data_IF_369708489756
#
_entry.id   IF_369708489756
#
_cell.length_a   1.000
_cell.length_b   1.000
_cell.length_c   1.000
_cell.angle_alpha   90.00
_cell.angle_beta   90.00
_cell.angle_gamma   90.00
#
_symmetry.space_group_name_H-M   'P 1'
#
loop_
_entity.id
_entity.type
_entity.pdbx_description
1 polymer ?
#
# COMPACT_ATOMS: atom_id res chain seq x y z
N UNK A 1 11.85 0.98 6.49
CA UNK A 1 12.15 2.53 6.20
C UNK A 1 12.92 2.22 4.69
N UNK A 2 14.35 2.23 5.04
CA UNK A 2 15.17 2.34 3.38
C UNK A 2 14.42 1.36 2.06
N UNK A 3 14.10 0.96 2.64
CA UNK A 3 13.81 -0.28 1.27
C UNK A 3 12.27 -0.32 1.45
N UNK A 4 11.40 0.09 2.13
CA UNK A 4 10.19 0.81 1.70
C UNK A 4 9.80 1.94 0.94
N UNK A 5 10.98 2.87 1.02
CA UNK A 5 11.02 4.24 0.52
C UNK A 5 11.38 3.76 -0.99
N UNK A 6 12.61 3.07 -1.24
CA UNK A 6 13.06 2.91 -2.40
C UNK A 6 12.33 2.10 -3.05
N UNK A 7 11.22 1.37 -3.07
CA UNK A 7 10.35 0.35 -3.57
C UNK A 7 9.32 2.20 -4.13
N UNK A 8 8.79 2.65 -2.97
CA UNK A 8 7.96 4.01 -3.56
C UNK A 8 9.09 4.69 -4.73
N UNK A 9 10.37 5.12 -4.49
CA UNK A 9 11.19 5.45 -5.75
C UNK A 9 10.97 4.87 -6.66
N UNK A 10 11.08 3.32 -6.80
CA UNK A 10 11.09 2.77 -8.13
C UNK A 10 9.74 2.87 -8.61
N UNK A 11 8.83 2.95 -7.83
CA UNK A 11 6.90 3.16 -8.47
C UNK A 11 6.82 4.13 -8.87
N UNK A 12 7.09 5.72 -8.36
CA UNK A 12 7.27 6.40 -9.36
C UNK A 12 8.16 7.12 -10.02
N UNK A 13 9.52 6.33 -10.69
CA UNK A 13 10.47 6.33 -11.62
C UNK A 13 9.38 5.35 -12.89
N UNK A 14 8.75 4.49 -12.51
CA UNK A 14 7.74 3.03 -13.38
C UNK A 14 6.36 4.24 -14.22
N UNK A 15 5.87 5.02 -12.76
CA UNK A 15 5.26 6.18 -13.48
C UNK A 15 5.46 7.51 -14.45
N UNK A 16 6.16 7.74 -14.29
CA UNK A 16 6.99 8.78 -15.05
C UNK A 16 7.63 8.17 -16.68
N UNK A 17 8.03 7.26 -16.54
CA UNK A 17 8.43 6.31 -17.63
C UNK A 17 6.60 5.69 -18.00
N UNK A 18 5.82 5.56 -18.06
CA UNK A 18 5.27 5.33 -18.46
C UNK A 18 3.96 7.14 -19.11
N UNK A 19 3.77 7.52 -18.17
CA UNK A 19 3.76 8.94 -18.51
C UNK A 19 4.13 9.61 -19.28
N UNK A 20 5.78 9.28 -19.65
CA UNK A 20 6.51 9.92 -21.19
C UNK A 20 6.55 8.76 -21.67
N UNK A 21 5.54 7.92 -22.11
CA UNK A 21 5.70 6.56 -23.35
C UNK A 21 7.18 6.09 -23.51
N UNK A 22 7.93 5.78 -22.59
CA UNK A 22 9.37 5.56 -22.81
C UNK A 22 9.15 3.73 -22.44
N UNK A 23 8.44 3.52 -23.38
CA UNK A 23 8.01 2.20 -23.79
C UNK A 23 9.08 0.94 -23.74
N UNK A 24 10.51 1.27 -23.86
CA UNK A 24 11.85 0.30 -24.22
C UNK A 24 12.30 0.21 -22.81
N UNK A 25 12.07 1.72 -21.71
CA UNK A 25 12.44 0.85 -19.87
C UNK A 25 11.24 0.59 -19.68
N UNK A 26 10.43 0.67 -19.46
CA UNK A 26 8.67 0.17 -19.21
C UNK A 26 9.17 -1.77 -18.25
N UNK A 27 9.82 -2.27 -18.89
CA UNK A 27 9.91 -3.70 -18.38
C UNK A 27 10.91 -3.97 -17.57
N UNK A 28 12.09 -3.29 -17.71
CA UNK A 28 13.08 -3.18 -17.07
C UNK A 28 12.92 -2.53 -15.33
N UNK A 29 12.11 -1.51 -15.72
CA UNK A 29 11.48 -0.56 -14.50
C UNK A 29 10.59 -1.66 -13.85
N UNK A 30 9.37 -2.27 -14.02
CA UNK A 30 8.94 -3.23 -13.26
C UNK A 30 9.73 -4.41 -12.83
N UNK A 31 10.68 -4.50 -13.27
CA UNK A 31 11.64 -5.74 -12.96
C UNK A 31 12.00 -4.87 -11.50
N UNK A 32 12.30 -3.44 -11.73
CA UNK A 32 13.28 -3.58 -10.68
C UNK A 32 12.14 -3.28 -9.29
N UNK A 33 11.11 -2.68 -9.53
CA UNK A 33 9.80 -2.61 -8.87
C UNK A 33 9.70 -3.83 -8.24
N UNK A 34 9.50 -4.43 -8.78
CA UNK A 34 9.05 -6.11 -8.33
C UNK A 34 9.91 -6.45 -7.55
N UNK A 35 11.80 -7.01 -7.69
CA UNK A 35 12.66 -6.61 -6.79
C UNK A 35 12.24 -6.38 -5.20
N UNK A 36 12.42 -4.81 -5.92
CA UNK A 36 11.96 -3.97 -4.38
C UNK A 36 10.92 -4.22 -3.28
N UNK A 37 9.74 -4.61 -4.39
CA UNK A 37 8.54 -4.86 -3.60
C UNK A 37 8.57 -6.48 -2.77
N UNK A 38 9.43 -7.53 -3.33
CA UNK A 38 9.55 -8.46 -2.72
C UNK A 38 10.55 -8.20 -1.30
N UNK A 39 11.22 -7.31 -1.25
CA UNK A 39 12.11 -7.17 -0.45
C UNK A 39 11.24 -6.60 0.73
N UNK A 40 10.54 -5.27 0.43
CA UNK A 40 9.07 -5.04 1.51
C UNK A 40 8.60 -5.59 1.84
N UNK A 41 7.95 -6.32 1.15
CA UNK A 41 7.08 -7.32 1.71
C UNK A 41 7.53 -8.27 3.09
N UNK A 42 8.95 -8.30 3.09
CA UNK A 42 9.82 -9.28 4.00
C UNK A 42 10.06 -8.43 5.27
N UNK A 43 9.77 -7.10 5.50
CA UNK A 43 10.03 -6.08 6.34
C UNK A 43 8.81 -5.79 6.59
N UNK A 44 7.59 -5.56 6.18
CA UNK A 44 6.53 -5.63 6.64
C UNK A 44 5.41 -6.59 7.28
N UNK A 45 6.24 -7.69 7.10
CA UNK A 45 5.23 -8.97 7.43
C UNK A 45 5.51 -8.99 9.34
N UNK A 46 6.74 -7.78 9.75
CA UNK A 46 6.53 -8.04 11.11
C UNK A 46 6.11 -6.50 12.00
N UNK A 47 4.91 -7.46 12.59
CA UNK A 47 3.85 -5.80 13.61
C UNK A 47 4.61 -5.42 13.83
N UNK A 48 5.73 -5.49 14.62
CA UNK A 48 6.91 -5.03 15.95
C UNK A 48 6.98 -3.81 15.04
N UNK A 49 7.05 -3.61 13.71
CA UNK A 49 7.69 -2.87 12.95
C UNK A 49 7.09 -1.73 12.09
N UNK A 50 5.36 -1.95 12.80
CA UNK A 50 4.95 -1.12 11.96
C UNK A 50 4.32 0.23 12.91
N UNK A 51 5.28 1.14 12.40
CA UNK A 51 5.44 2.57 12.57
C UNK A 51 4.53 3.28 12.04
N UNK A 52 3.79 4.90 12.21
CA UNK A 52 3.27 5.58 11.69
C UNK A 52 3.58 6.27 10.16
N UNK A 53 5.40 6.27 10.26
CA UNK A 53 6.16 6.28 8.70
C UNK A 53 5.80 5.08 8.40
N UNK A 54 5.69 3.75 8.32
CA UNK A 54 5.69 2.43 7.54
C UNK A 54 4.29 2.86 7.21
N UNK A 55 3.19 3.33 7.89
CA UNK A 55 1.76 3.21 7.60
C UNK A 55 1.73 4.54 6.21
N UNK A 56 2.38 5.86 6.62
CA UNK A 56 2.27 6.76 5.83
C UNK A 56 2.85 6.04 4.12
N UNK A 57 4.17 5.54 3.94
CA UNK A 57 5.03 4.98 2.89
C UNK A 57 4.30 4.36 3.02
N UNK A 58 3.49 3.03 3.36
CA UNK A 58 2.63 2.04 2.18
C UNK A 58 1.70 2.55 1.62
N UNK A 59 0.84 3.91 2.45
CA UNK A 59 -0.07 4.77 1.50
C UNK A 59 0.12 5.27 0.57
N UNK A 60 1.57 5.94 0.49
CA UNK A 60 2.20 6.07 -0.69
C UNK A 60 2.43 5.54 -1.79
N UNK A 61 2.33 4.22 -1.76
CA UNK A 61 3.05 2.78 -2.19
C UNK A 61 1.84 2.45 -3.46
N UNK A 62 0.42 1.96 -1.66
CA UNK A 62 -0.97 1.84 -3.20
C UNK A 62 -1.44 3.00 -3.74
N UNK A 63 -1.27 4.46 -3.74
CA UNK A 63 -1.46 5.57 -4.46
C UNK A 63 -0.57 5.42 -6.13
N UNK A 64 0.61 5.13 -5.50
CA UNK A 64 1.43 4.94 -6.63
C UNK A 64 1.10 4.11 -7.39
N UNK A 65 0.66 3.05 -7.13
CA UNK A 65 0.54 1.70 -7.62
C UNK A 65 -1.04 1.88 -8.41
N UNK A 66 -1.70 2.60 -7.61
CA UNK A 66 -2.69 2.86 -8.93
C UNK A 66 -2.95 3.85 -9.57
N UNK A 67 -1.95 4.95 -9.56
CA UNK A 67 -1.35 5.43 -10.87
C UNK A 67 -0.76 5.21 -11.67
N UNK A 68 0.27 4.03 -11.33
CA UNK A 68 1.10 3.22 -12.54
C UNK A 68 -0.06 2.73 -13.51
N UNK A 69 -1.02 1.72 -12.40
CA UNK A 69 -1.90 0.86 -13.59
C UNK A 69 -2.62 1.96 -14.19
N UNK A 70 -3.40 3.13 -13.70
CA UNK A 70 -4.48 3.81 -14.03
C UNK A 70 -3.43 4.78 -15.91
N UNK A 71 -2.41 4.39 -15.93
CA UNK A 71 -1.46 4.98 -17.37
C UNK A 71 -1.47 3.52 -17.74
N UNK A 72 -2.00 2.35 -17.60
CA UNK A 72 -2.08 1.18 -18.48
C UNK A 72 -1.02 0.42 -18.21
N UNK A 73 -0.10 0.67 -16.57
CA UNK A 73 1.35 -0.53 -16.86
C UNK A 73 0.47 -1.47 -15.95
N UNK A 74 0.72 -2.72 -16.70
CA UNK A 74 0.44 -4.17 -16.05
C UNK A 74 1.85 -4.23 -15.15
N UNK A 75 1.66 -4.35 -13.76
CA UNK A 75 2.95 -4.19 -13.13
C UNK A 75 2.93 -6.14 -12.70
N UNK A 76 2.57 -6.48 -12.45
CA UNK A 76 2.41 -8.38 -12.35
C UNK A 76 3.27 -8.44 -10.72
N UNK A 77 2.94 -9.81 -10.41
CA UNK A 77 3.52 -10.44 -9.18
C UNK A 77 4.13 -9.74 -7.85
N UNK A 78 2.88 -8.93 -7.62
CA UNK A 78 3.04 -7.82 -6.58
C UNK A 78 2.23 -8.67 -5.16
N UNK A 79 1.35 -9.78 -5.17
CA UNK A 79 0.89 -10.85 -4.47
C UNK A 79 1.77 -10.61 -2.97
N UNK A 80 3.29 -10.90 -2.90
CA UNK A 80 4.17 -10.71 -1.33
C UNK A 80 3.90 -9.57 -0.95
N UNK A 81 3.46 -8.18 -1.50
CA UNK A 81 3.65 -6.96 -1.32
C UNK A 81 1.97 -6.55 -0.85
N UNK A 82 1.41 -7.11 -1.28
CA UNK A 82 -0.28 -7.27 -1.69
C UNK A 82 -0.83 -7.71 0.01
N UNK A 83 -0.23 -8.72 0.08
CA UNK A 83 -0.49 -9.27 1.26
C UNK A 83 0.33 -8.85 2.25
N UNK A 84 1.16 -8.67 2.70
CA UNK A 84 2.00 -7.62 3.33
C UNK A 84 1.07 -6.20 3.59
N UNK A 85 1.04 -5.61 2.83
CA UNK A 85 0.37 -4.46 2.81
C UNK A 85 -0.89 -4.88 3.63
N UNK A 86 -1.97 -6.45 3.20
CA UNK A 86 -3.39 -6.23 4.02
C UNK A 86 -2.95 -6.56 5.66
N UNK A 87 -1.64 -7.11 5.71
CA UNK A 87 -1.29 -7.27 6.98
C UNK A 87 -1.11 -6.08 8.13
N UNK A 88 -0.53 -4.59 7.60
CA UNK A 88 -0.92 -3.36 8.12
C UNK A 88 -1.90 -3.11 8.52
N UNK A 89 -2.90 -3.24 7.31
CA UNK A 89 -4.05 -2.50 7.55
C UNK A 89 -5.15 -3.68 8.72
N UNK A 90 -4.62 -4.81 8.45
CA UNK A 90 -5.38 -6.06 9.51
C UNK A 90 -4.85 -5.28 11.20
N UNK A 91 -3.73 -5.29 11.52
CA UNK A 91 -3.11 -4.78 12.37
C UNK A 91 -3.91 -3.10 12.97
N UNK A 92 -3.94 -2.14 11.98
CA UNK A 92 -4.57 -1.19 12.38
C UNK A 92 -6.18 -0.98 12.67
N UNK A 93 -6.60 -1.96 12.12
CA UNK A 93 -8.06 -2.50 12.69
C UNK A 93 -8.33 -3.01 13.38
N UNK A 94 -7.53 -4.14 14.06
CA UNK A 94 -7.84 -4.53 15.29
C UNK A 94 -7.00 -3.98 16.96
N UNK A 95 -5.80 -2.82 16.27
CA UNK A 95 -6.23 -1.45 16.77
C UNK A 95 -6.90 -0.54 17.11
N UNK A 96 -7.96 -0.73 16.16
CA UNK A 96 -9.09 0.41 16.09
C UNK A 96 -10.35 -0.01 16.88
N UNK A 97 -10.37 -1.61 16.49
CA UNK A 97 -11.17 -2.57 17.25
C UNK A 97 -11.10 -2.28 18.81
N UNK A 98 -10.17 -2.45 19.62
CA UNK A 98 -9.67 -2.16 21.19
C UNK A 98 -10.50 -1.16 21.44
N UNK A 99 -10.92 0.10 20.75
CA UNK A 99 -11.11 1.89 21.25
C UNK A 99 -12.52 1.69 21.19
N UNK A 100 -12.64 2.73 21.64
CA UNK A 100 -13.95 3.21 22.04
C UNK A 100 -13.88 4.17 20.89
N UNK A 101 -15.34 4.04 19.99
CA UNK A 101 -15.66 4.72 18.69
C UNK A 101 -17.15 5.09 18.33
N UNK A 102 -16.48 6.20 18.36
CA UNK A 102 -18.17 6.80 17.80
C UNK A 102 -18.92 6.18 16.92
N UNK A 103 -20.14 6.09 16.81
CA UNK A 103 -20.75 5.34 15.78
C UNK A 103 -20.86 5.66 14.54
N UNK A 104 -20.55 6.89 13.96
CA UNK A 104 -19.79 7.21 12.59
C UNK A 104 -18.15 6.95 12.24
N UNK A 105 -17.65 6.34 13.23
CA UNK A 105 -16.18 5.86 13.18
C UNK A 105 -16.29 4.59 13.13
N UNK A 106 -17.20 3.83 13.98
CA UNK A 106 -17.93 1.77 13.64
C UNK A 106 -18.11 1.93 12.09
N UNK A 107 -18.96 3.13 11.81
CA UNK A 107 -19.16 2.75 10.51
C UNK A 107 -18.69 2.64 9.27
N UNK A 108 -17.36 3.82 9.81
CA UNK A 108 -16.19 4.01 9.03
C UNK A 108 -15.34 2.57 9.21
N UNK A 109 -14.88 2.23 10.02
CA UNK A 109 -14.18 0.87 10.95
C UNK A 109 -15.28 -0.26 9.64
N UNK A 110 -16.10 -0.53 9.55
CA UNK A 110 -16.90 -1.67 9.22
C UNK A 110 -16.95 -1.49 7.52
N UNK A 111 -16.59 -0.29 6.83
CA UNK A 111 -16.56 0.21 5.84
C UNK A 111 -14.44 -0.56 5.16
N UNK A 112 -13.97 -0.32 6.19
CA UNK A 112 -12.69 -0.64 5.88
C UNK A 112 -12.64 -2.06 5.59
N UNK A 113 -12.89 -2.73 6.92
CA UNK A 113 -13.30 -4.35 6.74
C UNK A 113 -13.68 -4.65 4.99
N UNK A 114 -14.81 -4.32 5.19
CA UNK A 114 -15.26 -4.73 3.84
C UNK A 114 -14.64 -4.10 2.27
N UNK A 115 -13.52 -3.23 2.14
CA UNK A 115 -12.69 -2.99 1.23
C UNK A 115 -11.52 -4.25 1.45
N UNK A 116 -11.21 -4.33 2.92
CA UNK A 116 -10.17 -5.04 2.59
C UNK A 116 -10.12 -6.55 2.57
N UNK A 117 -11.46 -6.88 2.46
CA UNK A 117 -11.83 -8.58 2.14
C UNK A 117 -12.46 -8.64 0.88
N UNK A 118 -12.78 -7.51 0.13
CA UNK A 118 -12.79 -7.31 -1.18
C UNK A 118 -11.16 -7.05 -2.00
N UNK A 119 -10.04 -7.10 -1.28
CA UNK A 119 -8.52 -6.65 -1.76
C UNK A 119 -8.54 -5.53 -2.12
N UNK A 120 -9.42 -4.62 -2.04
CA UNK A 120 -9.53 -3.02 -2.09
C UNK A 120 -8.53 -2.14 -1.22
N UNK A 121 -7.12 -2.55 -0.87
CA UNK A 121 -6.38 -2.36 -0.29
C UNK A 121 -5.98 -1.10 0.23
N UNK A 122 -6.67 0.26 -1.19
CA UNK A 122 -6.14 1.98 -1.09
C UNK A 122 -7.29 1.82 0.09
N UNK A 123 -8.31 1.21 -0.72
CA UNK A 123 -9.66 1.99 0.12
C UNK A 123 -9.34 1.67 1.61
N UNK A 124 -9.59 0.60 2.21
CA UNK A 124 -9.01 -0.43 3.37
C UNK A 124 -8.24 0.62 4.11
N UNK A 125 -6.77 0.85 3.41
CA UNK A 125 -6.14 1.68 4.31
C UNK A 125 -6.47 3.28 4.55
N UNK A 126 -7.41 3.77 3.55
CA UNK A 126 -7.75 5.59 3.70
C UNK A 126 -9.02 5.34 4.62
N UNK A 127 -9.89 4.27 4.55
CA UNK A 127 -10.73 4.06 5.63
C UNK A 127 -10.08 3.88 6.57
N UNK A 128 -9.71 3.37 7.23
CA UNK A 128 -8.77 3.19 8.78
C UNK A 128 -8.05 4.24 9.09
N UNK A 129 -7.29 5.94 8.38
CA UNK A 129 -6.96 6.81 8.22
C UNK A 129 -7.85 7.57 8.15
N UNK A 130 -9.09 7.96 8.02
CA UNK A 130 -10.12 9.05 8.27
C UNK A 130 -10.47 8.43 10.33
N UNK A 131 -10.30 7.77 10.51
CA UNK A 131 -10.83 7.09 11.73
C UNK A 131 -9.68 7.72 12.80
N UNK A 132 -8.49 7.42 12.29
CA UNK A 132 -7.51 8.04 12.97
C UNK A 132 -6.75 9.22 12.37
N UNK A 133 -7.19 9.93 12.48
CA UNK A 133 -6.10 11.19 11.57
C UNK A 133 -5.32 11.73 12.42
N UNK A 134 -4.26 11.34 12.52
CA UNK A 134 -2.75 11.47 13.83
C UNK A 134 -2.10 11.43 12.88
#
# INVERSE_FOLDING_TARGET
>A
MAQLELTNKRLEELTRIAENNQTPKLAPAINEFQKSAAETAKNLKDPQKITKEVIDETKKLLENKEKAEALGVVIGETEELDDATRKVIESQIEDLEERSLTDEQKQTLETAKLNLEEGNLSQALEKVLEINPK
#
